data_IF_189213806929
#
_entry.id   IF_189213806929
#
_cell.length_a   1.000
_cell.length_b   1.000
_cell.length_c   1.000
_cell.angle_alpha   90.00
_cell.angle_beta   90.00
_cell.angle_gamma   90.00
#
_symmetry.space_group_name_H-M   'P 1'
#
loop_
_entity.id
_entity.type
_entity.pdbx_description
1 polymer ?
#
# COMPACT_ATOMS: atom_id res chain seq x y z
N UNK A 1 -19.55 -13.68 7.40
CA UNK A 1 -18.79 -12.47 5.85
C UNK A 1 -17.65 -12.26 6.58
N UNK A 2 -16.67 -11.92 5.68
CA UNK A 2 -15.18 -11.46 5.76
C UNK A 2 -15.65 -9.77 6.10
N UNK A 3 -15.33 -8.83 6.82
CA UNK A 3 -15.10 -7.55 6.46
C UNK A 3 -14.78 -6.86 5.50
N UNK A 4 -15.10 -5.58 4.61
CA UNK A 4 -14.92 -4.86 4.08
C UNK A 4 -13.50 -4.10 4.24
N UNK A 5 -12.46 -4.53 4.66
CA UNK A 5 -11.30 -3.53 5.24
C UNK A 5 -10.52 -4.52 4.54
N UNK A 6 -9.92 -5.28 3.18
CA UNK A 6 -8.83 -5.91 2.58
C UNK A 6 -8.53 -4.71 1.60
N UNK A 7 -7.52 -4.64 1.07
CA UNK A 7 -6.81 -3.41 0.26
C UNK A 7 -6.23 -3.36 -0.63
N UNK A 8 -6.75 -3.59 -2.01
CA UNK A 8 -5.99 -3.79 -3.32
C UNK A 8 -5.01 -2.97 -3.81
N UNK A 9 -3.93 -2.96 -4.44
CA UNK A 9 -2.91 -2.43 -5.06
C UNK A 9 -3.60 -0.84 -5.78
N UNK A 10 -4.98 -0.79 -6.21
CA UNK A 10 -5.50 0.68 -6.39
C UNK A 10 -5.83 1.32 -5.27
N UNK A 11 -5.66 0.77 -4.02
CA UNK A 11 -6.28 1.34 -3.21
C UNK A 11 -7.82 0.97 -2.84
N UNK A 12 -8.94 0.06 -2.99
CA UNK A 12 -10.19 -0.48 -3.08
C UNK A 12 -10.20 -1.01 -1.90
N UNK A 13 -10.95 -1.05 -1.58
CA UNK A 13 -11.65 -2.00 0.01
C UNK A 13 -12.66 -3.11 -0.16
N UNK A 14 -12.34 -4.46 0.03
CA UNK A 14 -12.88 -5.38 -0.58
C UNK A 14 -13.02 -6.56 0.53
N UNK A 15 -14.09 -6.92 0.68
CA UNK A 15 -14.73 -7.56 2.05
C UNK A 15 -14.47 -9.47 1.63
N UNK A 16 -12.84 -9.69 1.86
CA UNK A 16 -12.37 -10.92 1.30
C UNK A 16 -11.51 -11.34 2.60
N UNK A 17 -11.43 -12.81 2.60
CA UNK A 17 -11.29 -13.55 3.98
C UNK A 17 -9.61 -13.20 4.01
N UNK A 18 -8.99 -12.91 3.30
CA UNK A 18 -7.20 -13.04 3.35
C UNK A 18 -7.06 -11.82 4.03
N UNK A 19 -6.20 -12.42 5.13
CA UNK A 19 -5.74 -10.90 6.51
C UNK A 19 -4.28 -10.46 5.94
N UNK A 20 -3.59 -10.90 4.99
CA UNK A 20 -2.48 -10.61 4.16
C UNK A 20 -0.96 -10.67 5.88
N UNK A 21 -0.03 -9.68 5.13
CA UNK A 21 1.16 -9.44 6.27
C UNK A 21 0.78 -8.33 7.46
N UNK A 22 0.39 -7.06 6.56
CA UNK A 22 0.28 -5.96 7.18
C UNK A 22 -1.53 -5.52 7.25
N UNK A 23 -1.62 -4.37 8.27
CA UNK A 23 -2.42 -3.68 8.57
C UNK A 23 -2.06 -2.66 8.41
N UNK A 24 -3.31 -1.07 8.52
CA UNK A 24 -3.05 0.37 7.64
C UNK A 24 -4.33 0.63 8.53
N UNK A 25 -4.41 2.27 7.82
CA UNK A 25 -5.55 3.01 8.40
C UNK A 25 -5.52 4.47 6.66
N UNK A 26 -6.75 4.75 7.29
CA UNK A 26 -7.06 5.60 6.55
C UNK A 26 -8.01 6.75 7.38
N UNK A 27 -8.33 6.85 8.58
CA UNK A 27 -8.22 7.41 9.68
C UNK A 27 -9.97 6.78 9.73
N UNK A 28 -10.76 7.23 10.98
CA UNK A 28 -12.45 6.05 10.79
C UNK A 28 -13.22 6.91 10.20
N UNK A 29 -12.96 5.58 9.22
CA UNK A 29 -14.31 5.45 8.15
C UNK A 29 -15.59 3.98 8.08
N UNK A 30 -15.60 3.62 9.23
CA UNK A 30 -16.72 2.56 9.34
C UNK A 30 -17.42 3.43 10.58
N UNK A 31 -18.60 2.42 10.56
CA UNK A 31 -19.75 2.37 11.53
C UNK A 31 -19.03 1.53 12.57
N UNK A 32 -18.76 1.84 14.22
CA UNK A 32 -18.19 0.79 14.81
C UNK A 32 -19.59 -0.31 15.64
N UNK A 33 -21.07 0.19 15.05
CA UNK A 33 -21.57 -0.83 15.74
C UNK A 33 -21.78 -1.78 14.51
N UNK A 34 -22.09 -1.28 13.48
CA UNK A 34 -22.45 -2.21 11.97
C UNK A 34 -20.81 -3.07 11.74
N UNK A 35 -20.09 -2.31 11.86
CA UNK A 35 -18.58 -2.41 10.86
C UNK A 35 -18.90 -2.22 9.54
N UNK A 36 -19.67 -1.64 9.08
CA UNK A 36 -19.59 -1.31 7.91
C UNK A 36 -18.91 0.17 7.19
N UNK A 37 -18.66 0.44 6.03
CA UNK A 37 -17.66 1.25 5.46
C UNK A 37 -18.97 2.89 5.61
N UNK A 38 -18.48 3.80 6.11
CA UNK A 38 -19.25 5.38 5.54
C UNK A 38 -18.95 5.28 4.17
N UNK A 39 -19.55 6.51 3.84
CA UNK A 39 -19.33 6.77 2.69
C UNK A 39 -18.23 7.60 1.99
N UNK A 40 -17.60 7.85 3.01
CA UNK A 40 -16.09 8.68 2.63
C UNK A 40 -14.73 7.46 3.00
N UNK A 41 -13.86 7.47 2.13
CA UNK A 41 -12.89 6.23 2.22
C UNK A 41 -11.46 6.84 2.90
N UNK A 42 -11.43 7.82 3.48
CA UNK A 42 -10.45 8.41 4.16
C UNK A 42 -10.87 9.29 4.53
N UNK A 43 -10.35 9.83 6.19
CA UNK A 43 -10.73 11.11 6.46
C UNK A 43 -9.39 11.68 7.35
N UNK A 44 -8.14 11.35 6.79
CA UNK A 44 -6.64 11.82 6.57
C UNK A 44 -5.62 11.54 5.25
N UNK A 45 -5.10 12.39 5.49
CA UNK A 45 -3.97 11.93 4.39
C UNK A 45 -2.97 11.34 5.13
N UNK A 46 -2.59 11.35 5.92
CA UNK A 46 -1.52 9.82 6.40
C UNK A 46 -2.01 8.33 6.30
N UNK A 47 -1.99 7.93 5.06
CA UNK A 47 -2.40 6.46 5.28
C UNK A 47 -0.90 6.07 5.41
N UNK A 48 -1.07 4.98 6.67
CA UNK A 48 -0.16 4.07 7.06
C UNK A 48 0.05 2.69 7.21
N UNK A 49 0.83 2.26 7.10
CA UNK A 49 1.24 0.31 7.06
C UNK A 49 1.70 0.07 8.62
N UNK A 50 1.16 -0.49 9.25
CA UNK A 50 0.95 -1.29 10.45
C UNK A 50 1.48 -2.51 10.37
N UNK A 51 2.25 -3.23 12.00
CA UNK A 51 2.45 -4.01 12.04
C UNK A 51 0.91 -4.78 12.48
N UNK A 52 0.58 -6.08 12.32
CA UNK A 52 0.00 -7.11 12.65
C UNK A 52 -0.26 -7.59 13.96
N UNK A 53 0.65 -7.38 14.82
CA UNK A 53 1.01 -7.75 16.02
C UNK A 53 2.21 -6.47 16.60
N UNK A 54 1.83 -6.28 17.77
CA UNK A 54 2.72 -5.19 18.32
C UNK A 54 2.78 -4.91 19.57
N UNK A 55 3.54 -5.32 20.59
CA UNK A 55 3.93 -5.57 22.38
C UNK A 55 2.01 -5.91 22.71
N UNK A 56 1.50 -5.42 23.77
CA UNK A 56 0.50 -5.90 23.93
C UNK A 56 -0.45 -5.22 24.04
N UNK A 57 -0.35 -4.20 22.63
CA UNK A 57 -1.99 -3.84 21.81
C UNK A 57 -2.82 -4.87 21.08
N UNK A 58 -3.83 -4.60 21.63
CA UNK A 58 -4.97 -5.31 21.51
C UNK A 58 -6.31 -4.83 19.93
N UNK A 59 -6.66 -4.73 19.56
CA UNK A 59 -7.67 -4.20 18.58
C UNK A 59 -8.66 -5.71 18.07
N UNK A 60 -9.96 -4.99 17.96
CA UNK A 60 -11.24 -4.92 17.43
C UNK A 60 -11.16 -4.64 16.51
N UNK A 61 -11.20 -5.16 14.71
CA UNK A 61 -10.98 -4.71 13.83
C UNK A 61 -12.40 -3.82 13.45
N UNK A 62 -12.64 -2.59 13.15
CA UNK A 62 -13.50 -1.29 12.66
C UNK A 62 -14.18 -1.51 14.32
N UNK A 63 -13.42 -1.24 15.37
CA UNK A 63 -14.61 -1.84 16.81
C UNK A 63 -14.16 0.11 17.60
N UNK A 64 -14.15 -0.30 18.94
CA UNK A 64 -14.32 1.12 19.84
C UNK A 64 -13.18 1.21 20.08
N UNK A 65 -11.60 1.09 19.74
CA UNK A 65 -10.30 0.92 19.84
C UNK A 65 -9.85 2.10 20.60
N UNK A 66 -10.65 3.37 21.25
CA UNK A 66 -10.50 4.38 21.84
C UNK A 66 -11.04 4.86 23.10
N UNK A 67 -10.25 5.48 24.05
CA UNK A 67 -10.86 5.73 25.86
C UNK A 67 -12.23 6.05 25.40
N UNK A 68 -13.43 5.94 26.33
CA UNK A 68 -14.85 6.39 26.25
C UNK A 68 -15.70 5.53 25.24
N UNK A 69 -15.24 4.71 24.94
CA UNK A 69 -15.96 3.36 23.98
C UNK A 69 -16.28 4.56 22.87
N UNK A 70 -14.96 5.35 22.23
CA UNK A 70 -15.05 5.77 21.12
C UNK A 70 -14.62 4.82 19.81
N UNK A 71 -15.20 4.64 18.65
CA UNK A 71 -14.55 4.46 17.14
C UNK A 71 -13.11 4.45 17.14
N UNK A 72 -12.22 3.45 17.10
CA UNK A 72 -10.95 3.68 16.39
C UNK A 72 -10.88 4.18 14.80
N UNK A 73 -9.78 4.24 14.41
CA UNK A 73 -9.27 4.30 13.24
C UNK A 73 -9.38 3.07 12.56
N UNK A 74 -10.12 2.99 11.13
CA UNK A 74 -10.79 1.68 10.28
C UNK A 74 -9.45 0.68 9.83
N UNK A 75 -9.07 -0.57 10.76
CA UNK A 75 -7.78 -1.57 10.41
C UNK A 75 -8.50 -2.37 9.20
N UNK A 76 -7.46 -1.57 8.43
CA UNK A 76 -7.27 -1.99 6.75
C UNK A 76 -6.19 -2.88 6.32
N UNK A 77 -6.44 -3.96 6.38
CA UNK A 77 -5.24 -4.87 5.62
C UNK A 77 -4.95 -5.28 4.04
N UNK A 78 -3.71 -5.80 4.15
CA UNK A 78 -2.48 -5.87 2.86
C UNK A 78 -2.23 -7.04 2.71
N UNK A 79 -2.03 -7.83 1.84
CA UNK A 79 -1.53 -9.14 1.54
C UNK A 79 0.25 -9.29 2.22
N UNK A 80 0.67 -7.83 1.39
CA UNK A 80 2.19 -7.14 2.02
C UNK A 80 2.33 -5.93 1.85
N UNK A 81 3.67 -5.75 2.28
CA UNK A 81 3.83 -4.31 2.15
C UNK A 81 4.00 -3.70 0.94
N UNK A 82 4.41 -4.35 -0.33
CA UNK A 82 4.77 -3.85 -1.37
C UNK A 82 3.03 -3.49 -2.23
N UNK A 83 1.90 -3.98 -1.77
CA UNK A 83 0.63 -4.30 -1.69
C UNK A 83 0.40 -2.71 -1.19
N UNK A 84 0.94 -2.39 -0.14
CA UNK A 84 0.52 -1.37 1.05
C UNK A 84 0.81 -0.11 -0.04
N UNK A 85 2.28 -0.27 -0.22
CA UNK A 85 2.85 0.51 -0.67
C UNK A 85 2.09 1.18 -2.06
N UNK A 86 2.06 0.33 -2.95
CA UNK A 86 1.16 0.65 -4.14
C UNK A 86 -0.15 1.43 -3.99
N UNK A 87 -1.29 0.76 -3.28
CA UNK A 87 -1.73 1.47 -2.54
C UNK A 87 -1.39 3.19 -1.93
N UNK A 88 -0.04 3.46 -1.54
CA UNK A 88 0.01 4.94 -1.44
C UNK A 88 0.74 5.13 0.33
N UNK A 89 0.48 3.58 1.24
CA UNK A 89 0.42 3.76 1.89
C UNK A 89 2.25 3.80 2.66
N UNK A 90 2.33 4.53 3.92
CA UNK A 90 3.97 4.53 4.57
C UNK A 90 4.10 3.99 5.46
N UNK A 91 5.25 3.27 6.35
CA UNK A 91 5.41 2.94 7.15
C UNK A 91 4.78 3.79 8.62
N UNK A 92 4.14 3.12 9.81
CA UNK A 92 3.95 3.79 10.85
C UNK A 92 5.23 4.23 11.92
N UNK A 93 5.17 5.36 12.08
CA UNK A 93 6.38 5.57 12.95
C UNK A 93 5.90 4.93 14.88
N UNK A 94 4.73 4.66 14.84
CA UNK A 94 4.22 3.59 16.45
C UNK A 94 5.53 2.45 16.54
N UNK A 95 4.84 1.48 15.01
CA UNK A 95 5.07 -0.16 14.84
C UNK A 95 5.73 -0.36 14.42
N UNK A 96 6.44 0.35 13.53
CA UNK A 96 7.83 -0.16 12.78
C UNK A 96 8.34 1.58 12.12
N UNK A 97 8.88 1.44 13.42
CA UNK A 97 9.78 3.25 13.68
C UNK A 97 11.01 2.57 12.44
N UNK A 98 11.52 2.11 12.53
CA UNK A 98 13.01 2.21 11.99
C UNK A 98 12.56 2.08 10.44
N UNK A 99 11.31 1.35 10.05
CA UNK A 99 11.00 1.18 8.41
C UNK A 99 10.02 2.79 8.33
N UNK A 100 9.85 3.59 9.18
CA UNK A 100 9.31 5.03 8.64
C UNK A 100 10.33 5.56 8.72
N UNK A 101 11.31 5.72 9.70
CA UNK A 101 12.53 6.14 9.27
C UNK A 101 13.12 6.22 8.35
N UNK A 102 13.27 4.82 7.67
CA UNK A 102 13.79 4.89 6.83
C UNK A 102 13.41 5.06 5.68
N UNK A 103 12.01 4.96 5.12
CA UNK A 103 11.36 5.36 4.34
C UNK A 103 11.34 6.81 4.27
N UNK A 104 11.33 7.77 5.35
CA UNK A 104 11.31 8.72 4.98
C UNK A 104 12.56 9.69 4.94
N UNK A 105 13.68 9.15 5.18
CA UNK A 105 15.05 9.32 5.15
C UNK A 105 15.17 8.73 3.17
N UNK A 106 15.03 7.40 3.07
CA UNK A 106 14.90 7.75 1.50
C UNK A 106 14.18 8.85 0.67
N UNK A 107 12.67 9.43 1.34
CA UNK A 107 12.11 10.58 0.48
C UNK A 107 13.34 11.67 0.54
N UNK A 108 13.31 12.28 1.54
CA UNK A 108 14.58 13.19 1.48
C UNK A 108 15.72 12.95 0.85
N UNK A 109 16.77 11.97 0.31
CA UNK A 109 17.10 11.67 -0.55
C UNK A 109 16.69 11.89 -1.78
N UNK A 110 15.96 10.96 -2.77
CA UNK A 110 15.29 11.15 -3.63
C UNK A 110 15.21 12.35 -4.04
N UNK A 111 14.56 13.62 -3.20
CA UNK A 111 14.37 15.20 -3.61
C UNK A 111 14.70 16.00 -3.09
N UNK A 112 15.95 15.65 -2.53
CA UNK A 112 17.01 16.57 -2.31
C UNK A 112 16.46 17.59 -1.21
N UNK A 113 15.56 17.13 0.16
CA UNK A 113 15.30 17.46 1.23
C UNK A 113 16.35 17.12 2.13
N UNK A 114 16.50 18.60 2.99
CA UNK A 114 17.43 18.00 3.66
C UNK A 114 16.79 17.77 5.36
N UNK A 115 15.80 18.17 5.59
CA UNK A 115 14.94 17.62 6.40
C UNK A 115 13.38 17.25 6.11
N UNK A 116 13.33 15.99 5.59
CA UNK A 116 11.76 15.23 5.12
C UNK A 116 11.16 15.17 6.44
N UNK A 117 9.76 15.68 6.74
CA UNK A 117 8.53 15.10 7.18
C UNK A 117 7.80 14.34 6.95
N UNK A 118 7.06 13.31 7.51
CA UNK A 118 6.30 12.79 7.20
C UNK A 118 4.49 13.51 6.54
N UNK A 119 4.30 14.56 7.30
CA UNK A 119 3.69 15.20 6.50
C UNK A 119 3.55 15.89 5.25
N UNK A 120 5.22 16.09 4.44
CA UNK A 120 5.49 16.27 3.30
C UNK A 120 4.97 15.08 2.55
N UNK A 121 5.48 13.97 2.72
CA UNK A 121 5.38 12.96 2.06
C UNK A 121 3.82 12.35 1.98
N UNK A 122 3.25 12.68 3.25
CA UNK A 122 1.44 12.39 3.59
C UNK A 122 1.04 13.07 1.91
N UNK A 123 1.32 14.60 1.68
CA UNK A 123 0.70 15.63 0.61
C UNK A 123 0.78 15.24 -1.02
N UNK A 124 2.20 14.55 -1.08
CA UNK A 124 2.89 13.91 -2.52
C UNK A 124 1.92 12.72 -2.56
N UNK A 125 2.15 11.61 -1.44
CA UNK A 125 1.32 10.69 -1.63
C UNK A 125 -0.34 11.12 -1.84
N UNK A 126 -1.11 11.79 -0.99
CA UNK A 126 -2.50 12.32 -1.39
C UNK A 126 -2.58 12.17 -2.98
N UNK A 127 -1.93 13.22 -3.68
CA UNK A 127 -2.06 13.53 -4.79
C UNK A 127 -2.25 12.25 -5.97
N UNK A 128 -0.98 11.49 -5.43
CA UNK A 128 -0.54 10.19 -6.55
C UNK A 128 -1.48 9.27 -6.56
N UNK A 129 -2.29 8.79 -5.35
CA UNK A 129 -2.95 7.65 -5.10
C UNK A 129 -4.61 7.40 -5.92
N UNK A 130 -4.38 6.20 -6.86
CA UNK A 130 -6.03 6.61 -7.80
C UNK A 130 -6.87 6.63 -6.50
N UNK A 131 -7.43 5.96 -5.39
CA UNK A 131 -7.82 6.05 -4.92
C UNK A 131 -8.52 7.20 -3.83
N UNK A 132 -7.76 8.40 -4.24
CA UNK A 132 -8.06 9.40 -4.04
C UNK A 132 -7.84 10.86 -4.90
N UNK A 133 -8.16 9.94 -6.22
CA UNK A 133 -8.39 10.88 -7.85
C UNK A 133 -6.91 10.74 -8.34
N UNK A 134 -6.07 10.35 -7.67
CA UNK A 134 -4.55 10.37 -8.60
C UNK A 134 -4.84 9.70 -9.97
N UNK A 135 -4.11 10.06 -11.11
CA UNK A 135 -4.42 9.60 -12.32
C UNK A 135 -2.62 8.86 -12.32
N UNK A 136 -2.81 7.57 -12.33
CA UNK A 136 -1.47 6.38 -12.58
C UNK A 136 -0.90 6.66 -14.02
N UNK A 137 0.34 7.11 -14.51
CA UNK A 137 1.00 7.40 -15.01
C UNK A 137 1.18 6.16 -15.88
N UNK A 138 0.75 6.11 -17.37
CA UNK A 138 0.95 4.72 -18.11
C UNK A 138 2.69 4.60 -18.50
N UNK A 139 2.55 3.03 -18.42
CA UNK A 139 4.03 2.94 -18.57
C UNK A 139 3.90 2.05 -19.69
N UNK A 140 5.05 1.87 -20.97
CA UNK A 140 5.20 0.29 -21.83
C UNK A 140 5.94 -0.20 -21.10
N UNK A 141 6.03 -1.12 -21.74
CA UNK A 141 6.58 -2.87 -21.32
C UNK A 141 8.47 -2.85 -21.72
N UNK A 142 9.17 -1.57 -22.14
CA UNK A 142 10.17 -1.34 -22.06
C UNK A 142 10.80 -0.54 -20.88
N UNK A 143 9.79 -0.01 -20.50
CA UNK A 143 10.38 1.09 -18.92
C UNK A 143 9.96 0.25 -17.87
N UNK A 144 9.30 -0.57 -18.42
CA UNK A 144 8.78 -1.85 -16.94
C UNK A 144 10.82 -2.40 -16.41
N UNK A 145 11.71 -2.16 -17.12
CA UNK A 145 12.96 -2.68 -17.01
C UNK A 145 13.79 -1.67 -16.22
N UNK A 146 12.94 -0.79 -15.87
CA UNK A 146 13.75 0.70 -15.39
C UNK A 146 13.14 0.99 -13.68
N UNK A 147 12.19 0.31 -13.91
CA UNK A 147 11.28 0.45 -12.53
C UNK A 147 11.79 -0.52 -11.53
N UNK A 148 12.02 -0.23 -9.75
CA UNK A 148 12.68 -0.67 -9.07
C UNK A 148 11.72 -2.20 -8.70
N UNK A 149 12.05 -3.07 -8.12
CA UNK A 149 11.43 -4.02 -7.31
C UNK A 149 10.64 -3.42 -6.19
N UNK A 150 9.17 -4.20 -6.13
CA UNK A 150 8.32 -3.99 -5.45
C UNK A 150 7.43 -2.79 -5.80
N UNK A 151 7.61 -2.22 -7.23
CA UNK A 151 6.65 -1.48 -8.12
C UNK A 151 5.81 -1.99 -8.77
N UNK A 152 4.27 -1.52 -8.25
CA UNK A 152 2.97 -2.26 -9.03
C UNK A 152 2.78 -1.84 -10.18
N UNK A 153 2.20 -2.28 -11.57
CA UNK A 153 1.57 -1.89 -12.43
C UNK A 153 0.14 -2.44 -12.58
N UNK A 154 -0.51 -2.26 -13.43
CA UNK A 154 -1.65 -2.72 -13.84
C UNK A 154 -2.18 -2.80 -15.73
N UNK A 155 -2.78 -3.53 -15.67
CA UNK A 155 -3.69 -4.22 -16.94
C UNK A 155 -5.02 -3.84 -16.55
N UNK A 156 -5.47 -2.88 -17.03
CA UNK A 156 -6.93 -2.76 -16.71
C UNK A 156 -7.16 -3.24 -14.66
N UNK A 157 -8.22 -4.45 -14.63
CA UNK A 157 -8.54 -4.46 -12.95
C UNK A 157 -7.10 -5.52 -12.62
N UNK A 158 -6.44 -6.21 -13.32
CA UNK A 158 -5.23 -6.76 -12.97
C UNK A 158 -3.84 -6.40 -12.12
N UNK A 159 -3.77 -6.21 -11.53
CA UNK A 159 -2.27 -5.84 -11.04
C UNK A 159 -1.23 -6.70 -10.57
N UNK A 160 0.40 -6.40 -11.48
CA UNK A 160 1.14 -6.90 -11.15
C UNK A 160 2.35 -6.65 -10.30
N UNK A 161 2.87 -6.95 -9.40
CA UNK A 161 4.56 -6.31 -8.96
C UNK A 161 5.50 -7.20 -9.82
N UNK A 162 6.62 -6.04 -9.50
CA UNK A 162 8.01 -6.49 -10.35
C UNK A 162 9.07 -6.50 -9.17
N UNK A 163 9.21 -8.04 -9.59
CA UNK A 163 10.14 -8.48 -9.04
C UNK A 163 11.22 -9.23 -10.13
N UNK A 164 12.50 -9.33 -9.53
CA UNK A 164 13.69 -9.90 -10.38
C UNK A 164 13.08 -9.66 -11.90
N UNK A 165 13.42 -8.91 -12.83
CA UNK A 165 12.79 -8.82 -13.99
C UNK A 165 11.91 -9.45 -14.34
N UNK A 166 10.33 -9.98 -13.24
CA UNK A 166 9.05 -10.77 -14.07
C UNK A 166 8.39 -9.76 -13.11
N UNK A 167 7.22 -9.88 -13.97
CA UNK A 167 5.92 -9.19 -13.48
C UNK A 167 5.31 -10.62 -12.92
N UNK A 168 4.47 -10.12 -11.11
CA UNK A 168 3.76 -11.21 -10.60
C UNK A 168 2.53 -10.91 -10.46
N UNK A 169 1.52 -11.55 -11.22
CA UNK A 169 0.23 -11.37 -10.74
C UNK A 169 -0.10 -11.28 -9.60
N UNK A 170 -1.06 -10.60 -8.84
CA UNK A 170 -1.73 -10.37 -7.78
C UNK A 170 -2.77 -10.85 -7.69
N UNK A 171 -3.03 -11.27 -6.56
CA UNK A 171 -4.36 -11.51 -5.58
C UNK A 171 -4.41 -11.54 -4.15
N UNK A 172 -5.08 -11.30 -3.86
CA UNK A 172 -5.79 -11.69 -2.36
C UNK A 172 -5.03 -12.24 -1.53
N UNK A 173 -5.19 -13.73 -2.24
CA UNK A 173 -4.49 -14.95 -1.37
C UNK A 173 -2.98 -14.91 -1.96
N UNK A 174 -2.20 -14.25 -2.76
CA UNK A 174 -0.98 -13.96 -3.36
C UNK A 174 -0.50 -13.78 -4.28
N UNK A 175 0.75 -14.01 -4.59
CA UNK A 175 0.96 -13.81 -6.32
C UNK A 175 0.58 -15.38 -6.73
N UNK A 176 0.01 -15.33 -7.47
CA UNK A 176 -0.29 -16.35 -8.68
C UNK A 176 0.40 -16.80 -9.87
N UNK A 177 0.86 -15.91 -10.40
CA UNK A 177 1.44 -16.43 -11.55
C UNK A 177 2.64 -15.42 -12.21
N UNK A 178 3.53 -15.89 -12.57
CA UNK A 178 5.01 -15.39 -13.01
C UNK A 178 4.81 -14.88 -14.46
N UNK A 179 5.48 -13.88 -15.11
CA UNK A 179 5.69 -14.06 -16.45
C UNK A 179 6.63 -12.55 -16.48
N UNK A 180 8.01 -12.80 -17.71
CA UNK A 180 8.49 -11.80 -18.10
C UNK A 180 7.93 -10.90 -18.70
N UNK A 181 8.64 -9.81 -18.63
CA UNK A 181 8.03 -8.34 -19.30
C UNK A 181 7.48 -8.52 -20.86
N UNK A 182 7.83 -9.09 -21.39
CA UNK A 182 7.72 -8.98 -22.53
C UNK A 182 5.54 -9.56 -23.01
N UNK A 183 5.47 -10.61 -21.99
CA UNK A 183 3.92 -11.14 -21.87
C UNK A 183 2.81 -10.39 -21.05
N UNK A 184 3.71 -9.00 -21.07
CA UNK A 184 2.74 -7.76 -20.84
C UNK A 184 3.02 -6.88 -22.37
N UNK A 185 3.54 -7.23 -23.31
CA UNK A 185 3.35 -6.54 -24.66
C UNK A 185 2.32 -6.13 -25.30
N UNK A 186 2.26 -4.66 -25.51
CA UNK A 186 0.89 -4.04 -25.94
C UNK A 186 0.07 -4.07 -25.46
N UNK A 187 -0.07 -3.65 -24.06
CA UNK A 187 -0.74 -3.79 -22.91
C UNK A 187 -0.67 -2.61 -22.50
N UNK A 188 -2.23 -1.53 -22.33
CA UNK A 188 -1.72 -0.34 -21.60
C UNK A 188 -1.75 -0.07 -19.84
N UNK A 189 -0.64 0.08 -19.48
CA UNK A 189 0.00 -0.38 -18.39
C UNK A 189 0.03 0.71 -17.39
N UNK A 190 -0.60 1.30 -16.35
CA UNK A 190 -1.03 1.85 -15.15
C UNK A 190 0.36 1.77 -14.17
N UNK A 191 1.32 2.62 -14.11
CA UNK A 191 1.87 2.85 -13.20
C UNK A 191 0.85 2.31 -11.47
N UNK A 192 0.90 1.74 -10.66
CA UNK A 192 -0.07 2.06 -9.65
C UNK A 192 0.38 2.55 -8.17
N UNK A 193 1.95 2.28 -8.16
CA UNK A 193 2.48 2.60 -7.26
C UNK A 193 3.22 3.96 -7.39
N UNK A 194 2.98 4.81 -6.20
CA UNK A 194 2.99 6.43 -6.44
C UNK A 194 4.34 7.15 -6.81
N UNK A 195 4.60 7.73 -7.65
CA UNK A 195 5.82 8.19 -8.39
C UNK A 195 7.04 8.34 -7.31
N UNK A 196 6.45 9.38 -5.69
CA UNK A 196 7.04 9.64 -4.63
C UNK A 196 7.70 8.22 -3.95
N UNK A 197 6.39 6.63 -3.91
CA UNK A 197 6.99 5.56 -3.80
C UNK A 197 8.16 5.11 -4.37
N UNK A 198 8.28 5.28 -5.98
CA UNK A 198 9.09 4.39 -6.77
C UNK A 198 10.37 4.67 -6.34
N UNK A 199 10.68 6.61 -6.13
CA UNK A 199 11.64 7.49 -6.12
C UNK A 199 12.40 6.91 -5.06
N UNK A 200 11.58 6.41 -3.25
CA UNK A 200 11.87 5.99 -2.43
C UNK A 200 12.42 4.68 -2.63
N UNK A 201 11.97 3.67 -3.37
CA UNK A 201 12.35 2.42 -3.64
C UNK A 201 13.88 2.41 -4.59
N UNK A 202 13.56 3.32 -5.19
CA UNK A 202 15.45 3.41 -6.07
C UNK A 202 16.34 3.90 -5.11
N UNK A 203 16.43 4.43 -3.98
CA UNK A 203 17.15 4.90 -2.80
C UNK A 203 17.09 3.46 -1.89
N UNK A 204 16.93 2.31 -2.14
CA UNK A 204 16.97 1.19 -1.33
C UNK A 204 16.11 0.89 -0.24
N UNK A 205 14.71 1.39 -0.06
CA UNK A 205 13.59 0.99 0.83
C UNK A 205 13.39 -0.48 0.01
N UNK A 206 13.86 -1.51 1.00
CA UNK A 206 13.42 -2.82 0.58
C UNK A 206 12.21 -3.10 1.50
N UNK A 207 11.00 -3.26 0.61
CA UNK A 207 9.70 -3.59 1.22
C UNK A 207 9.62 -4.65 1.58
N UNK A 208 8.49 -5.69 2.16
CA UNK A 208 8.72 -7.04 2.79
C UNK A 208 7.69 -7.37 1.63
N UNK A 209 7.63 -8.86 1.31
CA UNK A 209 6.90 -9.12 0.29
C UNK A 209 6.06 -10.68 0.98
N UNK A 210 5.07 -11.00 0.52
CA UNK A 210 4.49 -12.73 0.94
C UNK A 210 5.45 -13.54 0.62
N UNK A 211 5.43 -14.66 1.11
CA UNK A 211 5.89 -15.62 0.85
C UNK A 211 5.74 -16.50 -0.65
N UNK A 212 4.77 -16.40 -1.59
CA UNK A 212 4.07 -16.51 -2.84
C UNK A 212 4.78 -15.59 -3.43
N UNK A 213 5.72 -14.50 -3.19
CA UNK A 213 6.52 -14.26 -4.06
C UNK A 213 7.86 -14.74 -4.50
N UNK A 214 8.15 -15.53 -3.56
CA UNK A 214 9.72 -16.20 -3.57
C UNK A 214 10.17 -16.89 -4.45
N UNK A 215 10.93 -17.44 -5.63
CA UNK A 215 10.94 -17.76 -6.76
C UNK A 215 10.07 -19.14 -6.97
#
# INVERSE_FOLDING_TARGET
MPLQNRVDPFGAIHAVPERGLFMGNRGIIHDPETKTLLKKRWALQAWIICACKFRNVRREPMGRNRPGGKAGWTELFFLDEVTALAAGHRPCFFCRREQASDFVRSFGEAFGISEPRAPMLDRRLHTERPASGGRPPVVSVQELGGLPDGAMVADGNTAYALRAGKALEWSFAGYVARMAFNGLAGRPLGLLTPATTVSVLRQGYAPVWHRSADP
#
